data_IF_363700236564
#
_entry.id   IF_363700236564
#
_cell.length_a   1.000
_cell.length_b   1.000
_cell.length_c   1.000
_cell.angle_alpha   90.00
_cell.angle_beta   90.00
_cell.angle_gamma   90.00
#
_symmetry.space_group_name_H-M   'P 1'
#
loop_
_entity.id
_entity.type
_entity.pdbx_description
1 polymer ?
#
# COMPACT_ATOMS: atom_id res chain seq x y z
N UNK A 1 8.24 -34.72 -102.33
CA UNK A 1 9.39 -34.63 -103.32
C UNK A 1 10.61 -34.71 -102.12
N UNK A 2 11.41 -36.12 -101.95
CA UNK A 2 12.68 -35.72 -101.30
C UNK A 2 12.73 -35.22 -99.64
N UNK A 3 13.22 -36.29 -98.91
CA UNK A 3 13.81 -37.18 -97.71
C UNK A 3 15.13 -36.89 -98.48
N UNK A 4 16.21 -37.14 -97.56
CA UNK A 4 16.58 -36.91 -96.53
C UNK A 4 17.94 -36.42 -95.80
N UNK A 5 18.88 -36.47 -94.85
CA UNK A 5 19.28 -37.60 -94.13
C UNK A 5 19.60 -37.96 -92.80
N UNK A 6 19.88 -38.67 -91.97
CA UNK A 6 20.24 -38.84 -90.70
C UNK A 6 21.78 -37.79 -90.20
N UNK A 7 21.75 -37.76 -89.05
CA UNK A 7 23.29 -37.80 -88.55
C UNK A 7 22.95 -38.13 -86.95
N UNK A 8 23.63 -38.68 -86.35
CA UNK A 8 23.65 -39.76 -85.03
C UNK A 8 25.25 -39.17 -83.94
N UNK A 9 24.93 -39.39 -83.36
CA UNK A 9 26.11 -39.16 -81.97
C UNK A 9 25.64 -37.68 -81.00
N UNK A 10 25.98 -38.04 -79.53
CA UNK A 10 26.02 -38.92 -78.60
C UNK A 10 26.01 -38.40 -77.07
N UNK A 11 26.01 -39.78 -76.43
CA UNK A 11 25.61 -40.03 -75.35
C UNK A 11 26.80 -38.89 -74.30
N UNK A 12 26.42 -37.99 -73.59
CA UNK A 12 26.55 -37.69 -72.08
C UNK A 12 26.42 -36.55 -71.52
N UNK A 13 25.35 -37.02 -70.19
CA UNK A 13 25.41 -35.81 -69.35
C UNK A 13 24.00 -36.10 -68.70
N UNK A 14 24.46 -37.00 -68.05
CA UNK A 14 23.25 -37.30 -67.08
C UNK A 14 24.14 -37.64 -65.65
N UNK A 15 24.90 -36.81 -65.04
CA UNK A 15 25.40 -36.67 -63.44
C UNK A 15 25.35 -35.20 -63.10
N UNK A 16 24.60 -33.88 -63.06
CA UNK A 16 24.76 -32.75 -62.56
C UNK A 16 23.65 -32.41 -62.19
N UNK A 17 22.41 -32.82 -62.13
CA UNK A 17 20.84 -32.16 -61.61
C UNK A 17 20.34 -32.51 -60.37
N UNK A 18 21.25 -33.56 -59.57
CA UNK A 18 20.59 -34.11 -58.25
C UNK A 18 21.58 -33.32 -57.19
N UNK A 19 22.37 -32.55 -57.03
CA UNK A 19 23.09 -31.37 -55.65
C UNK A 19 22.65 -30.16 -55.73
N UNK A 20 21.97 -29.69 -56.64
CA UNK A 20 21.29 -28.61 -56.12
C UNK A 20 19.98 -28.13 -55.53
N UNK A 21 19.26 -29.21 -55.29
CA UNK A 21 17.80 -29.38 -54.29
C UNK A 21 18.20 -29.21 -53.27
N UNK A 22 19.34 -29.92 -52.79
CA UNK A 22 19.05 -30.22 -51.03
C UNK A 22 19.46 -29.18 -50.54
N UNK A 23 20.22 -28.06 -50.93
CA UNK A 23 20.76 -27.07 -50.32
C UNK A 23 19.94 -25.63 -50.48
N UNK A 24 18.84 -25.92 -51.04
CA UNK A 24 17.61 -24.94 -50.67
C UNK A 24 16.71 -25.24 -49.62
N UNK A 25 16.85 -26.30 -49.06
CA UNK A 25 15.60 -27.06 -48.08
C UNK A 25 16.10 -26.75 -46.59
N UNK A 26 17.73 -26.28 -46.09
CA UNK A 26 18.10 -26.38 -45.04
C UNK A 26 18.11 -25.06 -45.02
N UNK A 27 17.64 -23.59 -45.65
CA UNK A 27 17.75 -22.30 -45.58
C UNK A 27 16.48 -21.81 -45.13
N UNK A 28 15.33 -22.81 -45.25
CA UNK A 28 13.91 -22.19 -44.78
C UNK A 28 13.63 -22.55 -43.89
N UNK A 29 14.50 -22.84 -42.84
CA UNK A 29 14.34 -23.39 -41.46
C UNK A 29 15.00 -22.81 -40.14
N UNK A 30 15.55 -21.67 -41.04
CA UNK A 30 15.74 -20.39 -39.81
C UNK A 30 14.32 -19.69 -39.49
N UNK A 31 13.45 -20.23 -38.67
CA UNK A 31 12.69 -19.54 -37.85
C UNK A 31 12.93 -18.77 -37.44
N UNK A 32 11.73 -17.56 -38.57
CA UNK A 32 11.45 -16.13 -37.68
C UNK A 32 11.29 -16.46 -36.43
N UNK A 33 12.13 -16.75 -35.58
CA UNK A 33 11.55 -16.67 -34.27
C UNK A 33 11.10 -14.54 -33.83
N UNK A 34 9.73 -14.50 -34.67
CA UNK A 34 8.90 -13.28 -33.98
C UNK A 34 9.28 -13.02 -32.78
N UNK A 35 10.42 -12.22 -31.89
CA UNK A 35 10.24 -12.00 -30.65
C UNK A 35 8.83 -11.86 -30.24
N UNK A 36 8.33 -12.80 -29.01
CA UNK A 36 6.91 -12.99 -29.09
C UNK A 36 6.92 -11.66 -27.82
N UNK A 37 6.25 -10.60 -28.39
CA UNK A 37 6.24 -9.20 -28.14
C UNK A 37 5.54 -9.45 -26.21
N UNK A 38 6.52 -8.91 -25.41
CA UNK A 38 6.19 -9.10 -24.05
C UNK A 38 5.16 -8.53 -23.56
N UNK A 39 4.32 -9.36 -23.18
CA UNK A 39 2.63 -8.97 -23.03
C UNK A 39 2.77 -7.76 -21.84
N UNK A 40 1.85 -6.71 -21.65
CA UNK A 40 2.11 -5.36 -21.18
C UNK A 40 0.92 -5.23 -20.01
N UNK A 41 1.29 -5.48 -19.29
CA UNK A 41 -0.12 -4.99 -17.87
C UNK A 41 0.15 -3.38 -17.64
N UNK A 42 -0.49 -2.41 -17.85
CA UNK A 42 -1.10 -1.07 -17.16
C UNK A 42 -1.06 -1.04 -15.97
N UNK A 43 -0.15 -0.58 -15.25
CA UNK A 43 -0.33 -0.66 -13.61
C UNK A 43 -0.90 1.14 -13.05
N UNK A 44 -1.92 0.91 -12.49
CA UNK A 44 -2.57 2.31 -11.94
C UNK A 44 -2.47 2.21 -10.68
N UNK A 45 -1.25 3.09 -10.15
CA UNK A 45 -1.16 3.33 -8.40
C UNK A 45 -0.76 4.68 -8.15
N UNK A 46 -0.22 4.92 -6.66
CA UNK A 46 0.33 5.94 -6.40
C UNK A 46 1.64 6.31 -6.08
N UNK A 47 2.78 5.06 -6.36
CA UNK A 47 3.75 5.10 -6.22
C UNK A 47 4.18 6.08 -6.77
N UNK A 48 4.52 7.61 -6.11
CA UNK A 48 5.08 8.50 -6.43
C UNK A 48 6.56 8.96 -6.26
N UNK A 49 7.00 9.01 -4.83
CA UNK A 49 8.15 8.93 -3.69
C UNK A 49 9.61 8.58 -4.64
N UNK A 50 10.53 8.87 -3.96
CA UNK A 50 11.57 8.40 -4.21
C UNK A 50 11.30 6.56 -3.78
N UNK A 51 11.52 6.90 -2.42
CA UNK A 51 11.13 5.58 -1.82
C UNK A 51 10.22 4.51 -2.67
N UNK A 52 9.21 5.19 -3.06
CA UNK A 52 8.23 3.98 -3.47
C UNK A 52 8.52 3.60 -4.97
N UNK A 53 9.15 4.59 -5.66
CA UNK A 53 9.59 4.32 -6.98
C UNK A 53 10.57 3.04 -7.19
N UNK A 54 11.53 3.02 -6.12
CA UNK A 54 12.53 1.88 -5.73
C UNK A 54 11.89 0.70 -5.39
N UNK A 55 10.96 0.57 -4.24
CA UNK A 55 9.91 -0.42 -4.30
C UNK A 55 9.24 -0.73 -5.57
N UNK A 56 8.48 -0.11 -6.37
CA UNK A 56 7.99 -0.43 -7.24
C UNK A 56 8.40 -1.12 -8.66
N UNK A 57 9.91 -0.50 -8.87
CA UNK A 57 11.29 -0.92 -9.73
C UNK A 57 11.47 -2.40 -9.37
N UNK A 58 11.53 -2.86 -7.84
CA UNK A 58 11.65 -4.62 -7.91
C UNK A 58 10.84 -5.23 -8.14
N UNK A 59 9.49 -4.91 -8.57
CA UNK A 59 8.00 -5.53 -9.05
C UNK A 59 8.56 -5.35 -10.24
N UNK A 60 8.48 -4.04 -11.12
CA UNK A 60 9.16 -3.97 -12.76
C UNK A 60 10.20 -5.01 -12.74
N UNK A 61 11.25 -5.08 -12.14
CA UNK A 61 12.37 -6.09 -12.69
C UNK A 61 12.02 -7.27 -12.55
N UNK A 62 11.32 -7.64 -11.33
CA UNK A 62 10.97 -9.33 -11.45
C UNK A 62 9.84 -10.04 -12.09
N UNK A 63 8.99 -9.12 -12.69
CA UNK A 63 7.95 -9.11 -13.96
C UNK A 63 8.47 -9.31 -14.97
N UNK A 64 9.13 -8.34 -15.45
CA UNK A 64 10.18 -8.12 -16.78
C UNK A 64 10.94 -9.71 -16.89
N UNK A 65 11.55 -10.38 -15.91
CA UNK A 65 12.46 -11.89 -15.69
C UNK A 65 11.31 -12.42 -16.08
N UNK A 66 10.24 -12.68 -16.11
CA UNK A 66 8.57 -13.42 -16.80
C UNK A 66 8.27 -13.26 -17.65
N UNK A 67 8.70 -11.96 -18.48
CA UNK A 67 8.33 -11.97 -20.29
C UNK A 67 7.31 -10.85 -19.77
N UNK A 68 6.92 -10.13 -18.80
CA UNK A 68 5.54 -9.48 -18.83
C UNK A 68 6.44 -7.86 -18.39
N UNK A 69 6.01 -6.75 -19.23
CA UNK A 69 6.13 -5.53 -19.42
C UNK A 69 4.73 -5.03 -18.20
N UNK A 70 5.73 -3.93 -17.48
CA UNK A 70 5.20 -3.19 -17.04
C UNK A 70 5.02 -2.18 -17.16
N UNK A 71 3.65 -1.60 -17.33
CA UNK A 71 3.40 0.00 -18.24
C UNK A 71 2.78 0.82 -16.97
N UNK A 72 3.83 1.45 -16.36
CA UNK A 72 3.40 2.60 -15.56
C UNK A 72 2.43 3.52 -15.75
N UNK A 73 1.50 3.32 -14.24
CA UNK A 73 0.35 4.80 -14.62
C UNK A 73 0.33 5.38 -13.11
N UNK A 74 1.33 5.95 -12.73
CA UNK A 74 1.65 6.17 -11.63
C UNK A 74 0.35 7.68 -11.55
N UNK A 75 -0.20 8.15 -10.11
CA UNK A 75 -1.04 9.47 -9.76
C UNK A 75 -0.59 9.89 -8.21
N UNK A 76 0.18 10.96 -8.52
CA UNK A 76 -0.07 11.66 -7.09
C UNK A 76 -0.58 11.58 -6.20
N UNK A 77 -0.37 11.48 -4.87
CA UNK A 77 -1.46 11.96 -3.89
C UNK A 77 -1.74 10.86 -2.90
N UNK A 78 -1.45 11.37 -1.64
CA UNK A 78 -1.91 10.46 -0.31
C UNK A 78 -3.14 9.97 -0.16
N UNK A 79 -2.72 8.76 0.05
CA UNK A 79 -3.63 7.35 0.57
C UNK A 79 -4.41 7.02 -0.82
N UNK A 80 -3.70 7.42 -1.97
CA UNK A 80 -4.65 6.92 -3.54
C UNK A 80 -5.80 7.79 -3.36
N UNK A 81 -6.15 8.91 -3.16
CA UNK A 81 -7.23 9.93 -3.31
C UNK A 81 -7.57 10.06 -4.96
N UNK A 82 -6.43 10.55 -5.44
CA UNK A 82 -6.60 10.81 -6.82
C UNK A 82 -6.39 9.80 -7.47
N UNK A 83 -5.67 8.68 -7.52
CA UNK A 83 -5.86 7.10 -8.12
C UNK A 83 -7.25 6.79 -8.17
N UNK A 84 -7.58 6.38 -7.43
CA UNK A 84 -9.34 6.14 -7.52
C UNK A 84 -10.40 6.97 -8.12
N UNK A 85 -10.05 8.12 -8.00
CA UNK A 85 -11.09 9.40 -9.25
C UNK A 85 -10.51 9.14 -10.42
N UNK A 86 -9.08 8.78 -10.73
CA UNK A 86 -9.51 8.71 -12.06
C UNK A 86 -9.61 6.85 -12.76
N UNK A 87 -9.26 5.99 -11.33
CA UNK A 87 -9.86 4.50 -12.04
C UNK A 87 -11.30 5.10 -11.86
N UNK A 88 -12.00 5.40 -10.98
CA UNK A 88 -13.46 5.34 -11.43
C UNK A 88 -14.07 6.20 -13.05
N UNK A 89 -13.11 7.18 -13.49
CA UNK A 89 -13.44 7.65 -14.44
C UNK A 89 -12.65 6.83 -15.49
N UNK A 90 -11.95 5.90 -15.21
CA UNK A 90 -11.54 4.99 -16.59
C UNK A 90 -12.52 3.79 -16.77
N UNK A 91 -12.84 3.41 -15.74
CA UNK A 91 -14.00 2.45 -15.94
C UNK A 91 -15.09 2.96 -16.38
N UNK A 92 -15.95 4.00 -15.95
CA UNK A 92 -16.71 4.85 -16.98
C UNK A 92 -16.64 4.76 -18.27
N UNK A 93 -15.64 5.16 -19.01
CA UNK A 93 -14.91 5.47 -20.09
C UNK A 93 -14.64 3.82 -20.82
N UNK A 94 -14.74 2.92 -20.10
CA UNK A 94 -14.88 1.56 -20.60
C UNK A 94 -12.88 1.35 -20.97
N UNK A 95 -12.05 1.75 -20.40
CA UNK A 95 -10.96 1.69 -20.26
C UNK A 95 -10.33 1.53 -18.94
N UNK A 96 -10.49 0.37 -18.56
CA UNK A 96 -10.24 0.05 -17.13
C UNK A 96 -8.54 -0.39 -17.51
N UNK A 97 -7.74 0.16 -16.36
CA UNK A 97 -6.35 -0.35 -16.40
C UNK A 97 -6.27 -1.84 -16.62
N UNK A 98 -5.00 -3.45 -16.81
CA UNK A 98 -5.14 -4.26 -16.49
C UNK A 98 -5.10 -4.56 -14.84
N UNK A 99 -4.30 -3.57 -14.51
CA UNK A 99 -3.93 -3.70 -12.60
C UNK A 99 -4.12 -2.19 -11.73
N UNK A 100 -4.68 -2.17 -10.51
CA UNK A 100 -4.67 -1.13 -9.52
C UNK A 100 -4.20 -1.43 -8.22
N UNK A 101 -3.33 -0.74 -7.94
CA UNK A 101 -3.43 -0.85 -5.87
C UNK A 101 -4.73 -0.32 -5.88
N UNK A 102 -5.39 -1.64 -4.86
CA UNK A 102 -6.32 -0.96 -4.02
C UNK A 102 -5.97 -1.21 -2.54
N UNK A 103 -6.84 -0.86 -1.70
CA UNK A 103 -6.31 -0.98 -0.31
C UNK A 103 -7.94 -0.87 0.49
N UNK A 104 -7.75 -2.00 1.26
CA UNK A 104 -9.34 -2.63 2.26
C UNK A 104 -10.09 -2.47 1.34
N UNK A 105 -11.05 -1.93 2.03
CA UNK A 105 -12.62 -1.96 1.64
C UNK A 105 -13.21 -1.61 0.40
N UNK A 106 -11.88 -0.67 -0.63
CA UNK A 106 -12.15 -0.59 -2.05
C UNK A 106 -12.04 -1.92 -2.82
N UNK A 107 -11.31 -2.64 -2.90
CA UNK A 107 -11.30 -4.08 -2.92
C UNK A 107 -12.38 -5.24 -2.90
N UNK A 108 -13.20 -5.12 -1.82
CA UNK A 108 -14.74 -5.38 -1.86
C UNK A 108 -15.78 -4.63 -2.69
N UNK A 109 -15.37 -3.29 -2.35
CA UNK A 109 -16.28 -2.64 -3.75
C UNK A 109 -16.21 -3.14 -5.20
N UNK A 110 -15.43 -2.60 -5.46
CA UNK A 110 -14.98 -2.92 -7.26
C UNK A 110 -14.91 -4.85 -7.31
N UNK A 111 -14.78 -5.44 -6.59
CA UNK A 111 -15.40 -7.20 -6.36
C UNK A 111 -16.78 -7.27 -6.63
N UNK A 112 -17.50 -6.67 -5.94
CA UNK A 112 -19.16 -6.77 -5.86
C UNK A 112 -19.22 -5.54 -7.28
N UNK A 113 -19.17 -5.12 -8.09
CA UNK A 113 -19.48 -4.88 -9.87
C UNK A 113 -18.78 -5.87 -9.92
N UNK A 114 -18.42 -6.77 -9.93
CA UNK A 114 -17.96 -8.20 -10.64
C UNK A 114 -16.54 -7.44 -11.81
N UNK A 115 -16.27 -6.51 -11.51
CA UNK A 115 -14.93 -5.76 -12.44
C UNK A 115 -13.34 -6.63 -12.12
N UNK A 116 -13.29 -7.17 -11.14
CA UNK A 116 -11.86 -7.65 -10.78
C UNK A 116 -11.88 -9.45 -11.15
N UNK A 117 -10.94 -9.78 -11.58
CA UNK A 117 -10.28 -11.22 -11.74
C UNK A 117 -10.16 -11.80 -10.55
N UNK A 118 -10.98 -12.40 -10.64
CA UNK A 118 -10.40 -14.06 -9.16
C UNK A 118 -9.20 -14.66 -9.49
N UNK A 119 -8.45 -14.38 -8.20
CA UNK A 119 -7.79 -15.51 -8.49
C UNK A 119 -7.21 -16.77 -7.72
N UNK A 120 -8.23 -17.16 -7.54
CA UNK A 120 -8.38 -18.82 -6.73
C UNK A 120 -7.55 -19.96 -7.36
N UNK A 121 -7.53 -20.02 -8.53
CA UNK A 121 -6.33 -20.60 -9.21
C UNK A 121 -4.73 -20.55 -8.71
N UNK A 122 -4.61 -19.36 -8.44
CA UNK A 122 -3.08 -19.04 -7.89
C UNK A 122 -3.00 -18.84 -6.60
N UNK A 123 -4.25 -18.34 -6.04
CA UNK A 123 -3.93 -18.69 -4.39
C UNK A 123 -4.03 -20.08 -4.15
N UNK A 124 -4.79 -21.06 -4.56
CA UNK A 124 -4.99 -22.51 -4.14
C UNK A 124 -3.77 -23.11 -4.83
N UNK A 125 -2.93 -22.85 -5.53
CA UNK A 125 -1.31 -23.40 -6.35
C UNK A 125 -0.55 -22.94 -5.53
N UNK A 126 -0.65 -21.52 -5.10
CA UNK A 126 0.57 -21.03 -4.15
C UNK A 126 0.51 -21.11 -2.68
N UNK A 127 -0.98 -21.94 -2.23
CA UNK A 127 -0.91 -22.28 -0.59
C UNK A 127 -1.28 -20.76 0.30
N UNK A 128 -2.05 -19.56 -0.71
CA UNK A 128 -2.05 -18.18 0.35
C UNK A 128 -2.92 -18.41 1.48
N UNK A 129 -3.56 -19.21 1.42
CA UNK A 129 -4.43 -19.62 2.67
C UNK A 129 -3.61 -19.81 3.69
N UNK A 130 -2.83 -20.91 3.54
CA UNK A 130 -1.45 -20.92 4.96
C UNK A 130 -0.83 -20.39 5.07
N UNK A 131 -0.12 -19.66 4.15
CA UNK A 131 0.78 -19.05 3.99
C UNK A 131 0.93 -17.91 4.24
N UNK A 132 0.06 -16.93 4.29
CA UNK A 132 -0.50 -15.42 4.74
C UNK A 132 -1.00 -15.39 6.10
N UNK A 133 -0.56 -14.29 6.76
CA UNK A 133 -1.64 -13.99 8.02
C UNK A 133 -2.52 -13.73 7.41
N UNK A 134 -3.41 -14.90 8.18
CA UNK A 134 -5.30 -14.49 8.65
C UNK A 134 -5.42 -13.70 8.27
N UNK A 135 -4.92 -12.38 9.12
CA UNK A 135 -5.63 -10.71 8.45
C UNK A 135 -5.80 -10.69 6.90
N UNK A 136 -4.30 -10.80 6.43
CA UNK A 136 -4.11 -10.54 5.08
C UNK A 136 -5.17 -11.43 4.15
N UNK A 137 -5.24 -12.75 4.68
CA UNK A 137 -5.63 -13.50 3.49
C UNK A 137 -7.34 -13.05 3.67
N UNK A 138 -7.95 -12.85 5.09
CA UNK A 138 -9.04 -12.47 5.12
C UNK A 138 -9.38 -11.24 4.36
N UNK A 139 -8.56 -9.74 4.22
CA UNK A 139 -9.09 -9.17 3.60
C UNK A 139 -9.21 -9.00 1.94
N UNK A 140 -8.44 -10.19 1.66
CA UNK A 140 -8.55 -10.29 -0.10
C UNK A 140 -9.94 -11.07 -0.46
N UNK A 141 -10.30 -11.47 0.55
CA UNK A 141 -11.29 -12.50 0.36
C UNK A 141 -12.83 -11.55 0.37
N UNK A 142 -13.88 -11.82 -0.97
CA UNK A 142 -14.90 -11.35 -1.73
C UNK A 142 -16.25 -12.46 -1.51
N UNK A 143 -16.66 -12.72 -0.97
CA UNK A 143 -17.86 -13.81 -1.54
C UNK A 143 -16.97 -15.24 -1.86
N UNK A 144 -16.12 -15.60 -1.25
CA UNK A 144 -15.63 -16.88 -1.51
C UNK A 144 -14.81 -16.73 -2.56
N UNK A 145 -14.15 -15.27 -2.61
CA UNK A 145 -13.28 -15.62 -4.10
C UNK A 145 -11.92 -14.93 -3.48
N UNK A 146 -11.01 -14.97 -3.97
CA UNK A 146 -9.81 -13.98 -3.80
C UNK A 146 -9.41 -13.28 -5.00
N UNK A 147 -9.45 -11.76 -4.28
CA UNK A 147 -9.69 -10.59 -5.47
C UNK A 147 -8.93 -10.22 -5.56
N UNK A 148 -7.50 -9.94 -4.95
CA UNK A 148 -6.68 -9.24 -5.46
C UNK A 148 -4.90 -10.17 -4.45
N UNK A 149 -4.08 -9.18 -4.86
CA UNK A 149 -2.92 -10.25 -3.94
C UNK A 149 -2.17 -9.07 -3.24
N UNK A 150 -1.35 -9.34 -2.08
CA UNK A 150 -1.00 -8.34 -1.29
C UNK A 150 0.48 -7.80 -1.47
N UNK A 151 1.07 -6.21 -1.86
CA UNK A 151 2.21 -5.92 -1.97
C UNK A 151 3.21 -6.09 -0.21
N UNK A 152 2.30 -5.57 0.53
CA UNK A 152 2.95 -6.14 1.97
C UNK A 152 2.20 -5.32 3.14
N UNK A 153 2.40 -5.05 3.96
CA UNK A 153 1.81 -4.59 5.15
C UNK A 153 2.74 -3.35 6.02
N UNK A 154 2.02 -2.79 6.23
CA UNK A 154 2.30 -1.47 6.89
C UNK A 154 1.75 -1.42 7.97
N UNK A 155 2.53 -0.56 9.35
CA UNK A 155 2.34 -0.29 10.31
C UNK A 155 2.33 1.55 10.36
N UNK A 156 1.11 1.98 10.44
CA UNK A 156 0.65 3.68 10.61
C UNK A 156 0.96 3.97 11.89
N UNK A 157 0.99 3.33 13.13
CA UNK A 157 1.49 3.91 14.65
C UNK A 157 3.03 3.90 14.54
N UNK A 158 3.77 4.33 13.52
CA UNK A 158 5.11 4.63 13.57
C UNK A 158 5.56 5.71 14.23
N UNK A 159 6.37 6.11 15.17
CA UNK A 159 7.49 6.99 15.77
C UNK A 159 8.94 6.77 14.81
N UNK A 160 9.10 7.56 14.18
CA UNK A 160 10.62 8.01 13.58
C UNK A 160 11.12 9.26 14.71
N UNK A 161 12.62 8.97 14.59
CA UNK A 161 13.24 9.62 15.48
C UNK A 161 14.72 9.98 15.47
N UNK A 162 15.30 11.15 15.30
CA UNK A 162 16.22 11.52 14.61
C UNK A 162 17.62 11.09 15.64
N UNK A 163 18.01 10.03 15.36
CA UNK A 163 19.36 8.65 16.47
C UNK A 163 20.50 10.08 17.20
N UNK A 164 20.42 11.18 16.11
CA UNK A 164 21.88 11.86 16.76
C UNK A 164 21.41 13.18 17.44
N UNK A 165 19.97 13.25 17.28
CA UNK A 165 19.35 14.34 18.28
C UNK A 165 19.53 13.66 19.38
N UNK A 166 18.66 12.68 19.56
CA UNK A 166 18.58 11.93 20.98
C UNK A 166 20.04 11.49 21.40
N UNK A 167 20.57 10.97 20.67
CA UNK A 167 22.51 10.55 21.68
C UNK A 167 22.67 11.83 22.07
N UNK A 168 22.84 12.67 21.36
CA UNK A 168 23.32 14.30 21.33
C UNK A 168 22.94 14.96 22.82
N UNK A 169 21.46 15.01 22.99
CA UNK A 169 20.89 15.07 24.26
C UNK A 169 20.63 13.79 25.03
N UNK A 170 21.01 13.15 25.27
CA UNK A 170 20.87 11.77 26.50
C UNK A 170 19.22 11.63 26.40
N UNK A 171 18.76 11.66 25.23
CA UNK A 171 17.16 11.44 25.16
C UNK A 171 16.75 9.54 25.52
N UNK A 172 15.92 9.31 26.33
CA UNK A 172 15.38 8.13 25.77
C UNK A 172 14.56 8.30 24.60
N UNK A 173 13.89 7.26 23.43
CA UNK A 173 12.64 6.56 23.01
C UNK A 173 11.35 6.75 23.70
N UNK A 174 10.14 8.15 23.61
CA UNK A 174 9.35 7.94 24.68
C UNK A 174 8.48 6.72 24.40
N UNK A 175 8.11 5.99 25.14
CA UNK A 175 6.84 4.79 25.36
C UNK A 175 5.36 5.31 25.71
N UNK A 176 5.29 6.22 26.30
CA UNK A 176 4.17 7.06 26.87
C UNK A 176 4.24 8.66 25.81
N UNK A 177 2.59 8.81 26.39
CA UNK A 177 2.41 10.25 25.94
C UNK A 177 3.19 11.10 27.58
N UNK A 178 3.23 10.85 28.40
CA UNK A 178 3.82 11.30 29.61
C UNK A 178 5.56 11.70 29.28
N UNK A 179 5.91 10.31 28.74
CA UNK A 179 7.64 10.25 27.96
C UNK A 179 7.76 11.21 27.27
N UNK A 180 6.66 10.87 25.87
CA UNK A 180 6.95 12.29 25.04
C UNK A 180 6.66 14.01 25.20
N UNK A 181 6.01 14.18 26.56
CA UNK A 181 6.01 15.37 26.32
C UNK A 181 7.15 15.61 27.42
N UNK A 182 7.73 15.12 28.44
CA UNK A 182 9.09 15.11 28.72
C UNK A 182 10.09 15.38 27.78
N UNK A 183 10.27 14.95 26.62
CA UNK A 183 11.33 14.92 25.74
C UNK A 183 11.14 15.90 24.56
N UNK A 184 9.86 16.27 24.49
CA UNK A 184 9.39 17.36 24.00
C UNK A 184 9.69 18.82 24.12
N UNK A 185 9.86 18.59 25.97
CA UNK A 185 10.25 19.88 26.43
C UNK A 185 12.13 20.42 26.49
N UNK A 186 12.30 19.14 27.10
CA UNK A 186 14.03 19.26 26.50
C UNK A 186 14.34 19.50 25.18
N UNK A 187 14.06 18.79 24.25
CA UNK A 187 14.27 19.02 22.83
C UNK A 187 13.93 20.68 22.44
N UNK A 188 12.63 21.31 22.92
CA UNK A 188 12.31 22.75 22.79
C UNK A 188 13.22 23.75 23.38
N UNK A 189 13.89 23.27 24.78
CA UNK A 189 14.59 23.82 25.54
C UNK A 189 16.08 23.83 24.59
N UNK A 190 16.17 23.17 24.04
CA UNK A 190 17.64 23.02 23.04
C UNK A 190 17.33 23.59 21.61
N UNK A 191 16.31 24.11 21.42
CA UNK A 191 16.57 24.69 20.00
C UNK A 191 15.77 23.97 18.72
N UNK A 192 15.46 23.01 19.12
CA UNK A 192 14.82 21.40 18.22
C UNK A 192 13.26 21.75 18.50
N UNK A 193 12.45 21.43 16.81
CA UNK A 193 11.52 21.28 16.84
C UNK A 193 10.93 19.81 17.04
N UNK A 194 10.38 19.39 18.33
CA UNK A 194 10.01 18.42 18.58
C UNK A 194 9.38 16.85 18.04
N UNK A 195 8.20 17.77 17.11
CA UNK A 195 7.21 16.66 16.26
C UNK A 195 7.22 17.49 15.03
N UNK A 196 7.37 17.04 14.09
CA UNK A 196 7.13 17.50 12.88
C UNK A 196 5.59 17.00 12.24
N UNK A 197 4.77 17.82 11.62
CA UNK A 197 3.36 17.19 11.20
C UNK A 197 3.02 18.71 10.36
N UNK A 198 2.56 17.95 9.15
CA UNK A 198 1.85 18.78 8.21
C UNK A 198 0.17 18.93 8.65
N UNK A 199 -0.38 20.07 8.32
CA UNK A 199 -1.78 20.14 8.35
C UNK A 199 -2.60 19.63 7.14
N UNK A 200 -2.11 18.70 6.24
CA UNK A 200 -2.90 18.10 5.77
C UNK A 200 -3.73 17.08 6.06
N UNK A 201 -5.08 17.00 5.84
CA UNK A 201 -6.15 16.40 6.62
C UNK A 201 -6.10 14.81 6.57
N UNK A 202 -5.30 13.78 5.30
CA UNK A 202 -5.07 13.21 5.55
C UNK A 202 -3.97 12.80 6.81
N UNK A 203 -2.84 13.17 6.43
CA UNK A 203 -1.39 13.32 7.73
C UNK A 203 -2.61 13.71 9.10
N UNK A 204 -2.90 14.58 9.17
CA UNK A 204 -3.59 14.96 10.65
C UNK A 204 -4.45 13.98 11.11
N UNK A 205 -5.44 13.57 10.13
CA UNK A 205 -6.03 12.12 10.43
C UNK A 205 -5.19 10.80 10.95
N UNK A 206 -4.18 10.38 10.17
CA UNK A 206 -3.11 9.48 10.30
C UNK A 206 -2.51 9.39 12.17
N UNK A 207 -2.35 10.75 12.55
CA UNK A 207 -2.22 10.98 13.72
C UNK A 207 -3.19 10.89 14.51
N UNK A 208 -4.43 11.35 14.17
CA UNK A 208 -5.35 11.31 15.08
C UNK A 208 -6.12 9.72 15.17
N UNK A 209 -6.08 8.71 14.62
CA UNK A 209 -6.03 7.83 14.21
C UNK A 209 -5.20 6.54 15.67
N UNK A 210 -3.74 7.05 15.01
CA UNK A 210 -2.94 6.21 16.25
C UNK A 210 -3.08 6.79 17.69
N UNK A 211 -3.62 8.25 18.09
CA UNK A 211 -3.87 8.50 19.09
C UNK A 211 -5.49 7.80 19.74
N UNK A 212 -6.53 7.72 18.77
CA UNK A 212 -7.25 6.85 19.39
C UNK A 212 -7.06 4.87 20.22
N UNK A 213 -6.08 4.74 18.66
CA UNK A 213 -5.45 3.73 19.37
C UNK A 213 -4.52 3.87 20.65
N UNK A 214 -3.66 4.10 20.89
CA UNK A 214 -3.17 4.65 22.20
C UNK A 214 -4.15 4.81 23.59
N UNK A 215 -5.53 5.47 23.22
CA UNK A 215 -6.17 5.80 24.32
C UNK A 215 -6.93 4.56 25.05
N UNK A 216 -7.31 3.18 24.37
CA UNK A 216 -7.79 2.51 24.04
C UNK A 216 -7.76 0.97 23.86
N UNK A 217 -6.43 1.08 22.86
CA UNK A 217 -6.42 -0.44 21.96
C UNK A 217 -6.88 -0.47 21.30
N UNK A 218 -6.79 -1.60 20.38
CA UNK A 218 -7.86 -2.62 19.07
C UNK A 218 -9.09 -2.33 19.08
N UNK A 219 -9.81 -2.70 20.77
CA UNK A 219 -10.76 -2.74 20.94
C UNK A 219 -11.94 -2.11 20.53
N UNK A 220 -11.49 -1.02 21.39
CA UNK A 220 -12.56 0.05 21.08
C UNK A 220 -11.99 0.83 20.04
N UNK A 221 -11.31 0.62 19.30
CA UNK A 221 -11.20 1.22 17.75
C UNK A 221 -12.13 0.72 16.80
N UNK A 222 -11.60 -0.41 17.24
CA UNK A 222 -12.74 -1.40 16.21
C UNK A 222 -13.96 -1.25 16.50
N UNK A 223 -14.78 -0.84 17.82
CA UNK A 223 -16.28 -0.49 18.58
C UNK A 223 -16.64 1.04 17.50
N UNK A 224 -15.35 1.78 17.51
CA UNK A 224 -15.74 3.19 16.83
C UNK A 224 -16.00 3.28 15.33
N UNK A 225 -14.58 2.50 14.94
CA UNK A 225 -14.61 3.11 13.18
C UNK A 225 -14.83 1.54 12.08
N UNK A 226 -14.57 0.64 13.26
CA UNK A 226 -15.09 -0.66 12.22
C UNK A 226 -17.04 -0.72 12.35
N UNK A 227 -16.92 -1.37 13.51
CA UNK A 227 -18.65 -1.78 13.98
C UNK A 227 -19.68 -0.40 14.33
N UNK A 228 -19.08 0.47 14.40
CA UNK A 228 -19.86 2.05 14.59
C UNK A 228 -20.89 1.91 15.55
N UNK A 229 -20.39 1.54 16.42
CA UNK A 229 -21.28 1.54 17.42
C UNK A 229 -21.39 3.12 18.21
N UNK A 230 -22.65 2.97 18.69
CA UNK A 230 -23.23 4.13 18.96
C UNK A 230 -22.58 4.76 20.62
N UNK A 231 -22.58 4.08 21.27
CA UNK A 231 -22.17 3.73 22.75
C UNK A 231 -20.36 4.53 22.27
N UNK A 232 -19.73 3.80 21.18
CA UNK A 232 -18.48 4.22 20.93
C UNK A 232 -18.05 6.00 20.72
N UNK A 233 -18.84 6.07 19.96
CA UNK A 233 -19.49 7.62 19.94
C UNK A 233 -18.95 8.52 20.91
N UNK A 234 -19.92 8.21 21.86
CA UNK A 234 -20.11 9.43 23.23
C UNK A 234 -19.21 8.77 24.25
N UNK A 235 -18.56 8.22 23.98
CA UNK A 235 -17.25 7.58 25.19
C UNK A 235 -16.19 8.57 25.23
N UNK A 236 -15.82 8.81 26.26
CA UNK A 236 -15.07 10.02 26.22
C UNK A 236 -13.86 9.85 25.81
N UNK A 237 -13.48 8.61 25.52
CA UNK A 237 -12.26 7.85 25.09
C UNK A 237 -12.12 9.14 23.48
N UNK A 238 -13.09 9.20 23.04
CA UNK A 238 -12.63 10.53 22.05
C UNK A 238 -13.04 10.98 21.86
N UNK A 239 -12.90 12.05 22.82
CA UNK A 239 -12.97 13.28 23.03
C UNK A 239 -11.38 13.52 23.60
N UNK A 240 -10.70 12.37 24.51
CA UNK A 240 -9.32 12.86 25.05
C UNK A 240 -8.42 12.40 23.61
N UNK A 241 -8.62 11.73 23.09
CA UNK A 241 -7.87 11.71 21.60
C UNK A 241 -7.96 12.92 20.57
N UNK A 242 -9.06 13.88 20.75
CA UNK A 242 -8.78 14.71 19.71
C UNK A 242 -8.15 15.93 20.94
N UNK A 243 -8.69 15.70 22.25
CA UNK A 243 -7.67 16.76 23.34
C UNK A 243 -6.76 16.93 22.74
N UNK A 244 -6.03 15.27 23.04
CA UNK A 244 -4.13 15.60 22.50
C UNK A 244 -3.86 15.39 21.38
N UNK A 245 -5.01 15.56 20.27
CA UNK A 245 -4.59 15.62 18.91
C UNK A 245 -4.27 17.37 18.57
N UNK A 246 -5.23 17.90 19.30
CA UNK A 246 -5.09 19.86 19.60
C UNK A 246 -3.97 19.47 20.43
N UNK A 247 -3.71 19.50 21.40
CA UNK A 247 -2.38 19.58 22.53
C UNK A 247 -1.20 19.50 21.98
N UNK A 248 -0.88 18.11 20.90
CA UNK A 248 0.17 17.94 20.26
C UNK A 248 0.95 19.18 19.64
N UNK A 249 -0.14 20.24 18.81
CA UNK A 249 0.58 21.35 18.40
C UNK A 249 1.37 22.60 18.64
N UNK A 250 1.38 22.32 20.28
CA UNK A 250 2.32 23.35 20.77
C UNK A 250 4.09 22.71 20.44
N UNK A 251 3.80 21.31 20.45
CA UNK A 251 5.27 20.80 20.13
C UNK A 251 5.68 20.89 18.17
N UNK A 252 5.05 21.18 17.47
CA UNK A 252 4.92 21.22 16.31
C UNK A 252 5.71 21.78 16.18
N UNK A 253 6.29 22.40 14.36
CA UNK A 253 6.93 23.69 13.89
C UNK A 253 6.12 24.51 13.53
N UNK A 254 5.97 25.92 14.00
CA UNK A 254 5.03 27.00 13.68
C UNK A 254 5.16 27.68 12.76
N UNK A 255 4.68 28.07 11.54
CA UNK A 255 3.31 27.89 11.43
C UNK A 255 2.82 26.56 10.97
N UNK A 256 1.67 25.89 10.85
CA UNK A 256 1.46 24.69 10.25
C UNK A 256 1.24 25.16 9.34
N UNK A 257 1.90 24.29 8.14
CA UNK A 257 1.35 23.90 6.51
C UNK A 257 0.78 22.72 5.93
N UNK A 258 0.47 22.86 5.16
CA UNK A 258 0.03 21.66 4.31
C UNK A 258 1.44 21.36 3.12
N UNK A 259 2.18 20.14 3.60
CA UNK A 259 3.55 19.90 3.45
C UNK A 259 3.19 18.00 3.01
N UNK A 260 4.01 17.94 1.97
CA UNK A 260 3.87 16.72 1.34
C UNK A 260 4.64 15.36 2.89
N UNK A 261 4.20 14.41 3.14
CA UNK A 261 4.68 13.37 4.10
C UNK A 261 6.41 13.45 3.67
N UNK A 262 6.68 13.47 2.65
CA UNK A 262 8.40 13.05 2.31
C UNK A 262 9.04 14.24 2.66
N UNK A 263 8.17 15.24 2.82
CA UNK A 263 9.30 16.53 2.88
C UNK A 263 9.09 16.49 4.74
N UNK A 264 8.35 16.06 5.79
CA UNK A 264 7.75 15.81 6.88
C UNK A 264 8.80 14.70 7.57
N UNK A 265 9.50 13.65 6.74
CA UNK A 265 10.22 12.53 7.01
C UNK A 265 11.95 12.98 6.72
N UNK A 266 11.77 13.81 6.31
CA UNK A 266 13.12 14.48 5.21
C UNK A 266 13.71 15.75 6.47
N UNK A 267 12.89 16.63 7.52
CA UNK A 267 12.91 16.76 7.89
C UNK A 267 13.20 16.55 9.64
N UNK A 268 12.96 15.09 9.68
CA UNK A 268 13.42 14.18 10.74
C UNK A 268 14.70 13.56 10.68
N UNK A 269 15.25 13.26 9.25
CA UNK A 269 16.17 12.56 8.60
C UNK A 269 17.28 13.71 8.76
N UNK A 270 17.05 14.93 8.27
CA UNK A 270 18.37 16.12 8.28
C UNK A 270 18.65 16.50 9.52
N UNK A 271 17.76 16.28 10.68
CA UNK A 271 18.00 16.94 11.77
C UNK A 271 16.95 18.34 12.31
N UNK A 272 16.39 18.59 11.49
CA UNK A 272 15.44 20.17 11.61
C UNK A 272 14.20 19.83 12.75
N UNK A 273 14.20 18.68 12.34
CA UNK A 273 13.07 18.28 13.82
C UNK A 273 13.33 16.71 14.32
N UNK A 274 13.11 16.89 15.60
CA UNK A 274 13.68 15.69 16.32
C UNK A 274 12.67 14.20 16.46
N UNK A 275 11.38 14.04 15.71
CA UNK A 275 10.39 13.18 15.84
C UNK A 275 9.53 13.02 14.54
N UNK A 276 8.77 11.95 14.41
CA UNK A 276 7.53 11.72 13.15
C UNK A 276 6.71 10.45 13.22
N UNK A 277 5.58 11.37 13.63
CA UNK A 277 4.47 9.87 13.62
C UNK A 277 3.73 9.79 11.87
N UNK A 278 4.20 8.61 11.36
CA UNK A 278 3.72 7.97 10.58
C UNK A 278 3.87 6.62 10.05
N UNK A 279 3.10 6.15 8.96
CA UNK A 279 3.24 5.08 8.19
C UNK A 279 4.83 4.50 8.20
N UNK A 280 5.31 3.39 8.43
CA UNK A 280 6.29 2.51 8.28
C UNK A 280 7.09 3.21 6.32
N UNK A 281 6.49 3.53 5.60
CA UNK A 281 7.04 3.78 3.84
C UNK A 281 7.83 5.10 4.30
N UNK A 282 7.69 5.96 5.53
CA UNK A 282 8.45 6.64 5.73
C UNK A 282 9.95 6.15 5.55
N UNK A 283 10.47 5.12 6.11
CA UNK A 283 11.54 4.29 6.45
C UNK A 283 12.03 4.47 5.06
N UNK A 284 11.09 3.47 4.42
CA UNK A 284 11.78 3.60 2.64
C UNK A 284 12.03 4.78 1.87
N UNK A 285 11.44 5.99 2.32
CA UNK A 285 11.87 7.33 1.84
C UNK A 285 13.36 8.11 2.48
N UNK A 286 13.09 8.02 3.46
CA UNK A 286 14.27 8.36 4.29
C UNK A 286 15.60 7.42 3.84
N UNK A 287 15.53 6.05 3.85
CA UNK A 287 16.52 5.14 3.02
C UNK A 287 17.19 5.26 1.72
N UNK A 288 15.90 6.01 0.97
CA UNK A 288 15.96 6.16 -0.50
C UNK A 288 17.16 7.34 -0.52
N UNK A 289 17.54 8.33 0.25
CA UNK A 289 17.75 9.78 0.51
C UNK A 289 19.22 9.33 1.14
N UNK A 290 19.75 8.18 1.22
CA UNK A 290 21.17 7.65 2.17
C UNK A 290 20.77 7.78 3.40
N UNK A 291 19.63 8.37 4.09
CA UNK A 291 19.44 8.27 5.51
C UNK A 291 19.26 6.97 6.08
N UNK A 292 19.99 5.89 6.61
CA UNK A 292 20.42 4.43 6.72
C UNK A 292 19.51 4.46 8.18
N UNK A 293 18.67 3.45 8.30
CA UNK A 293 18.10 3.15 9.61
C UNK A 293 19.22 2.62 10.56
N UNK A 294 18.51 2.64 11.67
CA UNK A 294 19.53 2.63 12.63
C UNK A 294 20.86 3.31 12.79
N UNK A 295 20.94 4.22 11.79
CA UNK A 295 22.38 5.19 11.77
C UNK A 295 21.75 6.71 11.90
N UNK A 296 21.37 7.06 11.13
CA UNK A 296 20.41 8.30 11.08
C UNK A 296 19.59 8.21 12.05
N UNK A 297 18.26 7.46 11.83
CA UNK A 297 16.97 7.40 12.27
C UNK A 297 16.91 5.94 13.03
N UNK A 298 15.64 5.95 14.02
CA UNK A 298 15.20 5.05 14.57
C UNK A 298 13.47 4.65 14.21
N UNK A 299 13.29 3.81 14.22
CA UNK A 299 11.90 3.73 14.72
C UNK A 299 11.54 3.01 15.95
N UNK A 300 10.35 3.69 16.41
CA UNK A 300 9.69 2.86 17.72
C UNK A 300 7.87 2.82 17.36
N UNK A 301 7.76 1.82 18.28
CA UNK A 301 5.82 2.36 18.34
C UNK A 301 5.56 3.82 18.69
N UNK A 302 4.62 4.14 18.21
CA UNK A 302 4.01 5.78 18.84
C UNK A 302 3.22 5.46 20.37
N UNK A 303 3.56 6.54 21.29
CA UNK A 303 3.72 6.73 22.39
C UNK A 303 2.41 5.83 22.91
N UNK A 304 2.50 5.01 23.65
CA UNK A 304 1.30 4.37 24.58
C UNK A 304 0.70 3.36 23.30
N UNK A 305 1.29 2.51 22.46
CA UNK A 305 0.80 1.67 21.27
C UNK A 305 1.77 0.82 21.08
N UNK A 306 2.81 0.57 22.18
CA UNK A 306 3.46 -0.22 21.80
C UNK A 306 3.36 -1.66 21.38
N UNK A 307 2.19 -2.19 22.54
CA UNK A 307 1.59 -3.59 21.80
C UNK A 307 0.75 -3.76 20.71
N UNK A 308 0.58 -2.85 19.46
CA UNK A 308 -0.29 -2.92 19.04
C UNK A 308 0.37 -2.50 17.56
N UNK A 309 -0.35 -3.44 16.60
CA UNK A 309 0.09 -2.64 14.64
C UNK A 309 -1.67 -2.10 14.32
N UNK A 310 -1.25 -0.97 14.08
CA UNK A 310 -2.17 -0.44 12.91
C UNK A 310 -1.85 -0.60 11.81
N UNK A 311 -2.55 -1.20 11.48
CA UNK A 311 -2.06 -1.56 9.58
C UNK A 311 -3.13 -1.11 8.97
N UNK A 312 -2.78 -1.30 7.63
CA UNK A 312 -2.64 -0.91 5.75
C UNK A 312 -1.99 -2.38 5.00
N UNK A 313 -2.54 -2.39 3.99
CA UNK A 313 -2.02 -3.87 3.32
C UNK A 313 -2.18 -3.60 2.22
N UNK A 314 -1.21 -2.97 1.43
CA UNK A 314 -1.36 -2.40 -0.08
C UNK A 314 -1.58 -3.77 -0.91
N UNK A 315 -2.34 -3.76 -1.88
CA UNK A 315 -2.59 -5.16 -2.60
C UNK A 315 -2.58 -4.64 -4.12
N UNK A 316 -2.52 -5.43 -5.25
CA UNK A 316 -2.97 -5.21 -6.51
C UNK A 316 -4.20 -6.08 -6.52
N UNK A 317 -5.02 -5.36 -7.59
CA UNK A 317 -5.75 -6.11 -7.57
C UNK A 317 -6.15 -5.83 -9.54
N UNK A 318 -6.50 -7.41 -9.63
CA UNK A 318 -6.70 -7.36 -11.77
C UNK A 318 -7.71 -7.09 -12.28
N UNK A 319 -8.23 -6.02 -13.29
CA UNK A 319 -9.01 -6.23 -13.73
C UNK A 319 -9.69 -7.01 -15.26
N UNK A 320 -10.93 -7.41 -14.67
CA UNK A 320 -11.42 -8.78 -15.98
C UNK A 320 -12.12 -7.53 -16.97
N UNK A 321 -11.68 -6.90 -17.99
CA UNK A 321 -12.19 -6.35 -18.83
C UNK A 321 -12.15 -6.69 -19.92
N UNK A 322 -11.33 -8.00 -20.61
CA UNK A 322 -11.66 -8.80 -21.94
C UNK A 322 -10.94 -10.05 -21.68
N UNK A 323 -10.39 -10.75 -20.58
CA UNK A 323 -9.20 -11.73 -20.53
C UNK A 323 -8.45 -11.96 -21.30
N UNK A 324 -7.67 -10.81 -22.09
CA UNK A 324 -6.87 -10.76 -22.44
C UNK A 324 -5.74 -10.87 -21.97
N UNK A 325 -5.73 -10.32 -21.17
CA UNK A 325 -4.49 -11.03 -20.47
C UNK A 325 -3.93 -11.17 -18.97
N UNK A 326 -5.11 -11.89 -18.78
CA UNK A 326 -5.29 -13.00 -17.65
C UNK A 326 -4.25 -13.56 -17.33
N UNK A 327 -3.36 -13.86 -18.76
CA UNK A 327 -2.24 -14.87 -18.09
C UNK A 327 -1.16 -13.97 -17.55
N UNK A 328 -0.55 -12.76 -17.84
CA UNK A 328 -0.01 -11.99 -17.55
C UNK A 328 -0.47 -11.18 -16.13
N UNK A 329 -1.98 -11.30 -16.10
CA UNK A 329 -2.24 -10.71 -14.31
C UNK A 329 -1.99 -11.90 -13.29
N UNK A 330 -2.30 -13.19 -13.61
CA UNK A 330 -1.80 -14.75 -12.93
C UNK A 330 -0.53 -14.68 -12.75
N UNK A 331 0.29 -14.19 -13.57
CA UNK A 331 1.61 -14.26 -13.36
C UNK A 331 2.17 -13.05 -12.46
N UNK A 332 2.17 -11.70 -12.52
CA UNK A 332 2.07 -10.61 -11.69
C UNK A 332 1.59 -11.41 -10.55
N UNK A 333 0.60 -11.60 -10.24
CA UNK A 333 0.15 -11.94 -8.82
C UNK A 333 0.67 -12.99 -8.06
N UNK A 334 1.56 -14.26 -8.78
CA UNK A 334 2.76 -15.31 -8.48
C UNK A 334 3.96 -14.65 -8.22
N UNK A 335 4.33 -13.46 -8.81
CA UNK A 335 5.53 -12.77 -8.79
C UNK A 335 5.62 -11.88 -7.27
N UNK A 336 4.44 -11.09 -7.23
CA UNK A 336 4.16 -10.57 -5.90
C UNK A 336 3.81 -11.01 -4.92
N UNK A 337 3.58 -12.48 -4.82
CA UNK A 337 3.10 -13.19 -3.74
C UNK A 337 4.37 -14.18 -3.32
N UNK A 338 5.29 -13.96 -4.39
CA UNK A 338 6.44 -14.97 -3.75
C UNK A 338 7.54 -14.51 -2.58
N UNK A 339 8.20 -15.36 -1.84
CA UNK A 339 8.61 -15.24 -0.95
C UNK A 339 9.72 -14.33 -0.98
N UNK A 340 10.67 -14.54 -2.17
CA UNK A 340 11.96 -13.45 -2.28
C UNK A 340 11.22 -12.27 -2.44
N UNK A 341 10.39 -12.10 -3.07
CA UNK A 341 9.91 -10.68 -4.10
C UNK A 341 9.43 -10.10 -2.73
N UNK A 342 8.54 -10.61 -1.87
CA UNK A 342 7.96 -10.04 -0.66
C UNK A 342 9.04 -9.47 0.17
N UNK A 343 10.16 -10.49 0.34
CA UNK A 343 11.10 -9.72 1.28
C UNK A 343 11.99 -8.58 0.71
N UNK A 344 12.05 -8.47 -0.75
CA UNK A 344 12.99 -7.85 -1.57
C UNK A 344 11.91 -6.44 -1.59
N UNK A 345 11.22 -6.42 -1.56
CA UNK A 345 10.03 -5.28 -1.91
C UNK A 345 10.26 -4.48 -0.57
N UNK A 346 9.27 -5.65 0.50
CA UNK A 346 9.37 -4.92 2.06
C UNK A 346 10.83 -4.48 2.78
N UNK A 347 11.88 -4.57 2.29
CA UNK A 347 13.03 -3.63 2.94
C UNK A 347 13.52 -2.67 1.90
N UNK A 348 13.21 -2.22 0.96
CA UNK A 348 13.13 -1.21 0.05
C UNK A 348 11.47 0.10 0.25
N UNK A 349 10.79 -1.03 0.53
CA UNK A 349 9.01 0.03 0.65
C UNK A 349 9.19 0.57 1.86
N UNK A 350 9.61 -0.41 3.23
CA UNK A 350 9.44 -0.09 4.49
C UNK A 350 8.52 -0.84 4.91
N UNK A 351 7.83 -1.76 4.57
CA UNK A 351 6.65 -2.17 4.70
C UNK A 351 7.22 -4.07 5.33
N UNK A 352 6.27 -4.66 6.28
CA UNK A 352 6.49 -6.38 6.34
C UNK A 352 5.96 -6.99 5.67
N UNK A 353 6.56 -8.08 5.13
CA UNK A 353 5.96 -9.22 3.91
C UNK A 353 4.48 -9.82 4.48
N UNK A 354 3.70 -10.22 3.33
CA UNK A 354 2.18 -10.47 3.90
C UNK A 354 2.36 -12.62 4.39
N UNK A 355 3.31 -13.02 3.88
CA UNK A 355 4.34 -14.51 4.35
C UNK A 355 4.59 -14.54 5.27
N UNK A 356 4.05 -15.17 6.29
CA UNK A 356 4.48 -15.74 7.50
C UNK A 356 5.84 -16.38 7.56
N UNK A 357 6.34 -16.93 6.75
CA UNK A 357 7.76 -17.95 6.31
C UNK A 357 8.62 -16.78 6.36
N UNK A 358 8.79 -15.68 5.68
CA UNK A 358 9.72 -14.49 5.44
C UNK A 358 10.52 -14.81 6.52
N UNK A 359 11.96 -14.76 5.95
CA UNK A 359 12.81 -14.34 7.45
C UNK A 359 13.18 -13.20 7.45
N UNK A 360 12.65 -12.86 9.01
CA UNK A 360 12.59 -11.67 9.42
C UNK A 360 14.24 -11.21 9.63
N UNK A 361 15.27 -11.60 10.00
CA UNK A 361 16.72 -11.76 9.78
C UNK A 361 16.88 -10.84 9.24
N UNK A 362 16.38 -10.77 7.57
CA UNK A 362 16.78 -10.06 6.62
C UNK A 362 16.13 -8.57 7.03
N UNK A 363 15.22 -8.01 7.31
CA UNK A 363 14.69 -6.94 7.53
C UNK A 363 15.55 -6.26 8.75
N UNK A 364 15.53 -4.88 8.77
CA UNK A 364 16.04 -4.11 9.50
C UNK A 364 15.25 -3.86 10.64
N UNK A 365 15.62 -3.30 12.28
CA UNK A 365 15.46 -3.73 13.70
C UNK A 365 14.08 -3.15 12.84
N UNK A 366 13.56 -1.59 12.28
CA UNK A 366 11.97 -1.08 12.23
C UNK A 366 11.34 -2.16 11.86
N UNK A 367 11.80 -2.48 10.64
CA UNK A 367 10.79 -3.91 9.86
C UNK A 367 10.34 -5.37 10.44
N UNK A 368 11.54 -5.70 12.02
CA UNK A 368 11.79 -7.02 12.49
C UNK A 368 10.71 -6.44 13.90
N UNK A 369 10.39 -5.20 14.47
CA UNK A 369 9.78 -4.56 15.29
C UNK A 369 8.00 -4.66 14.83
N UNK A 370 8.10 -4.34 13.55
CA UNK A 370 6.40 -4.35 13.17
C UNK A 370 6.27 -5.75 12.39
N UNK A 371 7.12 -6.55 12.19
CA UNK A 371 6.51 -8.03 11.81
C UNK A 371 5.77 -8.99 13.34
N UNK A 372 6.60 -8.38 14.10
CA UNK A 372 6.19 -9.07 15.77
C UNK A 372 5.37 -8.30 16.61
N UNK A 373 5.07 -7.27 15.93
CA UNK A 373 3.80 -6.92 16.92
C UNK A 373 2.79 -7.15 16.03
N UNK A 374 2.72 -7.34 14.43
CA UNK A 374 1.72 -8.08 13.64
C UNK A 374 1.10 -9.19 13.96
N UNK A 375 2.76 -10.22 14.26
CA UNK A 375 2.32 -11.27 14.30
C UNK A 375 1.85 -11.60 15.79
N UNK A 376 1.36 -11.26 16.49
CA UNK A 376 0.80 -11.22 17.98
C UNK A 376 -1.08 -11.85 17.62
N UNK A 377 -1.56 -10.94 16.77
CA UNK A 377 -2.79 -11.88 15.79
C UNK A 377 -4.01 -10.81 16.26
N UNK A 378 -5.08 -10.85 15.56
CA UNK A 378 -5.92 -9.70 15.48
C UNK A 378 -6.44 -9.48 16.67
N UNK A 379 -6.24 -9.21 18.17
CA UNK A 379 -6.46 -8.79 19.13
C UNK A 379 -5.73 -7.94 19.37
N UNK A 380 -4.48 -7.96 18.90
CA UNK A 380 -3.48 -6.69 18.85
C UNK A 380 -3.57 -5.55 17.60
N UNK A 381 -4.51 -6.28 16.38
CA UNK A 381 -4.48 -5.58 15.62
C UNK A 381 -5.19 -4.90 15.24
N UNK A 382 -5.20 -3.33 14.47
CA UNK A 382 -6.08 -2.52 14.30
C UNK A 382 -6.24 -1.74 12.52
N UNK A 383 -7.30 -2.14 12.13
CA UNK A 383 -7.33 -1.96 11.17
C UNK A 383 -7.26 -0.24 10.47
N UNK A 384 -6.51 0.47 9.69
CA UNK A 384 -6.56 1.78 9.60
C UNK A 384 -7.68 2.63 8.87
N UNK A 385 -7.99 3.39 9.66
CA UNK A 385 -9.32 4.67 9.54
C UNK A 385 -8.84 4.85 7.68
N UNK A 386 -7.63 5.72 8.17
CA UNK A 386 -7.09 6.74 6.78
C UNK A 386 -7.36 6.10 5.22
N UNK A 387 -6.45 4.78 5.39
CA UNK A 387 -6.69 3.79 4.60
C UNK A 387 -7.55 2.80 4.46
N UNK A 388 -8.46 3.14 4.55
CA UNK A 388 -9.40 2.42 3.94
C UNK A 388 -9.61 0.84 4.80
N UNK A 389 -8.76 0.46 5.65
CA UNK A 389 -9.28 -0.54 6.30
C UNK A 389 -10.36 -1.28 6.99
N UNK A 390 -10.60 -0.04 7.67
CA UNK A 390 -11.86 -0.09 9.08
C UNK A 390 -13.29 0.43 8.18
N UNK A 391 -13.28 1.04 7.34
CA UNK A 391 -14.34 1.41 6.95
C UNK A 391 -14.63 2.01 5.52
N UNK A 392 -16.04 1.82 4.92
CA UNK A 392 -16.04 2.69 3.67
C UNK A 392 -15.78 4.18 3.34
N UNK A 393 -15.52 4.41 2.46
CA UNK A 393 -14.98 5.56 1.94
C UNK A 393 -15.63 7.33 2.32
N UNK A 394 -17.19 7.00 2.42
CA UNK A 394 -18.42 8.17 2.97
C UNK A 394 -18.18 8.29 4.28
N UNK A 395 -17.93 7.74 4.82
CA UNK A 395 -17.33 7.38 6.70
C UNK A 395 -16.33 7.93 6.99
N UNK A 396 -15.03 6.97 6.30
CA UNK A 396 -13.53 7.84 6.53
C UNK A 396 -13.91 9.15 5.97
N UNK A 397 -13.95 9.76 5.14
CA UNK A 397 -14.31 10.84 4.60
C UNK A 397 -14.96 12.59 5.50
N UNK A 398 -16.23 11.56 6.02
CA UNK A 398 -16.93 12.47 6.86
C UNK A 398 -15.93 12.25 8.39
N UNK A 399 -15.20 11.67 8.96
CA UNK A 399 -14.40 11.54 9.75
C UNK A 399 -13.20 12.42 9.58
N UNK A 400 -12.31 12.06 8.40
CA UNK A 400 -11.31 12.99 8.21
C UNK A 400 -11.69 14.79 8.49
N UNK A 401 -12.59 14.84 7.89
CA UNK A 401 -13.07 15.97 7.56
C UNK A 401 -13.35 16.70 8.74
N UNK A 402 -13.91 16.10 9.85
CA UNK A 402 -14.75 16.55 10.70
C UNK A 402 -13.44 16.82 11.92
N UNK A 403 -12.49 15.65 11.82
CA UNK A 403 -11.20 15.66 13.19
C UNK A 403 -10.22 16.94 11.75
N UNK A 404 -10.14 17.46 10.79
CA UNK A 404 -9.23 18.21 10.53
C UNK A 404 -9.86 19.75 10.69
N UNK A 405 -10.99 19.83 10.47
CA UNK A 405 -11.58 20.83 11.26
C UNK A 405 -11.68 21.39 12.01
N UNK A 406 -11.99 20.55 13.40
CA UNK A 406 -11.50 20.45 14.48
C UNK A 406 -10.12 20.70 14.94
N UNK A 407 -8.76 20.27 14.48
CA UNK A 407 -7.99 20.71 14.33
C UNK A 407 -7.54 21.91 13.59
N UNK A 408 -7.93 22.31 13.04
CA UNK A 408 -7.42 24.01 12.13
C UNK A 408 -8.27 24.89 13.29
N UNK A 409 -9.26 24.53 13.41
CA UNK A 409 -10.18 25.75 14.68
C UNK A 409 -10.05 25.71 15.38
N UNK A 410 -9.77 26.36 16.33
CA UNK A 410 -9.41 26.46 17.59
C UNK A 410 -10.79 26.78 18.73
N UNK A 411 -11.62 27.13 17.97
CA UNK A 411 -12.90 28.02 18.70
C UNK A 411 -14.21 26.42 18.58
N UNK A 412 -13.75 25.34 17.83
CA UNK A 412 -14.50 24.43 17.90
C UNK A 412 -13.91 23.38 19.71
N UNK A 413 -14.99 23.36 20.55
CA UNK A 413 -14.07 22.05 21.27
C UNK A 413 -13.95 21.01 21.23
N UNK A 414 -13.64 20.16 21.53
CA UNK A 414 -13.31 18.70 21.73
C UNK A 414 -15.06 18.01 21.78
N UNK A 415 -15.50 18.50 22.50
CA UNK A 415 -17.14 17.91 23.03
C UNK A 415 -17.81 18.17 21.45
N UNK A 416 -17.93 19.42 20.67
CA UNK A 416 -18.24 19.51 19.82
C UNK A 416 -18.57 18.76 18.45
N UNK A 417 -16.58 18.31 18.51
CA UNK A 417 -16.44 17.68 17.16
C UNK A 417 -16.47 16.48 17.63
N UNK A 418 -16.68 15.64 18.73
CA UNK A 418 -16.95 14.59 19.62
C UNK A 418 -18.62 14.01 18.93
N UNK A 419 -19.41 14.77 19.38
CA UNK A 419 -21.05 14.99 19.39
C UNK A 419 -21.33 14.74 17.08
N UNK A 420 -20.56 15.70 16.56
CA UNK A 420 -20.73 15.87 14.81
C UNK A 420 -20.01 14.70 14.21
N UNK A 421 -18.89 13.90 14.92
CA UNK A 421 -18.54 12.84 14.08
C UNK A 421 -19.75 11.57 14.58
N UNK A 422 -19.77 11.59 15.79
CA UNK A 422 -21.25 10.56 16.29
C UNK A 422 -22.56 10.79 15.39
N UNK A 423 -23.03 12.26 15.26
CA UNK A 423 -24.13 12.12 14.69
C UNK A 423 -24.08 12.08 13.02
N UNK A 424 -22.83 11.81 12.62
CA UNK A 424 -22.44 11.76 10.91
C UNK A 424 -22.93 10.30 10.71
N UNK A 425 -21.84 9.72 11.79
CA UNK A 425 -21.77 8.24 10.96
C UNK A 425 -23.03 7.54 11.98
N UNK A 426 -24.05 7.89 12.19
CA UNK A 426 -25.28 7.63 12.82
C UNK A 426 -26.30 7.82 11.64
N UNK A 427 -26.02 8.84 11.40
CA UNK A 427 -27.27 9.48 9.88
C UNK A 427 -26.84 8.66 8.68
N UNK A 428 -25.10 8.04 8.60
CA UNK A 428 -24.62 7.25 7.34
C UNK A 428 -24.99 6.10 7.49
N UNK A 429 -25.31 5.49 8.78
CA UNK A 429 -25.31 3.87 9.35
C UNK A 429 -26.85 3.86 8.79
N UNK A 430 -28.18 4.81 9.27
CA UNK A 430 -29.11 4.67 9.11
C UNK A 430 -29.23 4.37 7.56
N UNK A 431 -28.90 5.22 6.80
CA UNK A 431 -28.92 5.15 4.95
C UNK A 431 -28.88 3.91 4.54
N UNK A 432 -27.50 3.43 5.14
CA UNK A 432 -26.96 1.77 4.47
C UNK A 432 -27.81 0.75 4.81
N UNK A 433 -28.73 1.16 6.13
CA UNK A 433 -30.05 -0.05 6.30
C UNK A 433 -30.77 0.37 5.43
N UNK A 434 -31.47 1.29 5.58
CA UNK A 434 -32.51 1.86 4.76
C UNK A 434 -32.42 1.38 2.87
N UNK A 435 -31.44 1.26 2.67
CA UNK A 435 -30.72 0.95 1.18
C UNK A 435 -30.98 -0.40 1.54
N UNK A 436 -30.61 -1.54 2.19
CA UNK A 436 -30.56 -2.60 1.89
C UNK A 436 -32.08 -3.52 2.33
N UNK A 437 -32.49 -2.55 3.30
CA UNK A 437 -34.08 -3.17 3.43
C UNK A 437 -34.87 -2.82 1.98
N UNK A 438 -34.40 -2.18 1.27
CA UNK A 438 -35.42 -1.43 0.15
C UNK A 438 -34.69 -2.11 -1.21
N UNK A 439 -34.25 -3.01 -1.52
CA UNK A 439 -33.32 -3.81 -2.08
C UNK A 439 -33.30 -4.94 -1.51
N UNK A 440 -33.99 -6.50 -1.24
CA UNK A 440 -33.90 -7.46 -0.56
C UNK A 440 -32.95 -8.61 -1.35
N UNK A 441 -32.57 -8.06 -3.21
CA UNK A 441 -32.16 -8.96 -4.15
C UNK A 441 -30.50 -8.36 -4.39
N UNK A 442 -29.95 -8.01 -3.61
CA UNK A 442 -28.48 -8.61 -4.06
C UNK A 442 -27.52 -9.30 -3.14
#
# INVERSE_FOLDING_TARGET
MKTPPYSTADRHAGAARRRGVAALALLAFMCSSVPARAEALQVLHWWTSAGERRAADVLVARLAQEGVEWRDAAIAGGAGVGAGKVLKSRVLAGKSPEVMQLIGYTLGEWSDLGLLLQLDSVAASNNWRATMYPTVWGLLQNRGHTMGVPAGIHRINTLFYNRKIFQRLGLAVPRSWSDFERVAGKLRQAGITPLVQSSEAWQVATLFETLVLAESGPAYYRALFVDKKAEAYADPRLRHALQRLRSLKQWMGMPLREQSWPEMARQVGDGEAAMYIMGDWAKGELNAWGRATDEVFGCAAAPDTGDYHLYSIDTLAMFASDYTHQGAQEKLAQVVASLPVQLEYSQVKGSIPALRQADLSRLDSCGRASAQAFARGAAFQAPSLVHRMATDETSKDAIIAEVHRYFLDETISAADAQRRIGSMLQALNKKGRDHVTQNPRR
#
